data_IF_441728642124
#
_entry.id   IF_441728642124
#
_cell.length_a   1.000
_cell.length_b   1.000
_cell.length_c   1.000
_cell.angle_alpha   90.00
_cell.angle_beta   90.00
_cell.angle_gamma   90.00
#
_symmetry.space_group_name_H-M   'P 1'
#
loop_
_entity.id
_entity.type
_entity.pdbx_description
1 polymer ?
#
# COMPACT_ATOMS: atom_id res chain seq x y z
N UNK A 1 -5.81 -11.31 11.73
CA UNK A 1 -4.55 -11.86 11.34
C UNK A 1 -3.99 -11.16 10.40
N UNK A 2 -2.85 -11.93 9.79
CA UNK A 2 -1.75 -11.38 8.71
C UNK A 2 -1.99 -11.82 7.59
N UNK A 3 -2.99 -11.40 6.73
CA UNK A 3 -3.22 -12.28 5.01
C UNK A 3 -2.42 -11.36 3.85
N UNK A 4 -1.79 -12.09 3.50
CA UNK A 4 -0.78 -11.74 2.04
C UNK A 4 -1.83 -12.37 1.00
N UNK A 5 -1.46 -12.48 -0.21
CA UNK A 5 -1.54 -12.42 -1.48
C UNK A 5 -0.22 -13.22 -2.46
N UNK A 6 -0.31 -14.62 -3.17
CA UNK A 6 1.14 -15.01 -3.46
C UNK A 6 0.28 -15.89 -4.74
N UNK A 7 1.36 -16.17 -5.29
CA UNK A 7 0.79 -16.94 -6.78
C UNK A 7 1.07 -18.32 -6.67
N UNK A 8 0.24 -19.47 -6.77
CA UNK A 8 0.19 -20.46 -6.85
C UNK A 8 0.13 -21.50 -8.34
N UNK A 9 1.05 -21.84 -9.11
CA UNK A 9 1.06 -21.64 -10.20
C UNK A 9 0.43 -20.93 -11.06
N UNK A 10 -0.99 -20.89 -12.00
CA UNK A 10 -1.29 -19.77 -12.32
C UNK A 10 -2.43 -19.10 -11.71
N UNK A 11 -2.48 -19.20 -10.29
CA UNK A 11 -3.82 -19.09 -9.64
C UNK A 11 -3.33 -17.94 -8.53
N UNK A 12 -4.14 -17.41 -7.98
CA UNK A 12 -3.52 -16.50 -6.96
C UNK A 12 -4.40 -16.95 -5.81
N UNK A 13 -3.00 -16.78 -4.58
CA UNK A 13 -3.79 -17.81 -3.59
C UNK A 13 -4.21 -16.50 -2.15
N UNK A 14 -4.56 -16.93 -1.54
CA UNK A 14 -4.62 -15.94 -0.31
C UNK A 14 -3.80 -17.08 0.62
N UNK A 15 -2.97 -15.88 1.75
CA UNK A 15 -1.76 -16.84 2.61
C UNK A 15 -2.27 -16.14 3.78
N UNK A 16 -1.89 -17.00 4.83
CA UNK A 16 -1.74 -15.96 6.88
C UNK A 16 -0.82 -16.71 7.03
N UNK A 17 0.07 -15.74 7.98
CA UNK A 17 0.86 -16.16 8.99
C UNK A 17 0.50 -16.94 10.15
N UNK A 18 0.82 -17.66 10.50
CA UNK A 18 0.75 -18.65 11.61
C UNK A 18 2.29 -19.05 12.00
N UNK A 19 2.60 -18.39 13.45
CA UNK A 19 3.91 -17.93 13.92
C UNK A 19 4.79 -17.61 12.75
N UNK A 20 6.36 -18.24 12.51
CA UNK A 20 7.01 -17.75 11.26
C UNK A 20 6.51 -18.85 9.91
N UNK A 21 5.41 -18.95 9.89
CA UNK A 21 5.09 -19.87 8.34
C UNK A 21 3.99 -18.93 7.62
N UNK A 22 3.74 -19.11 6.33
CA UNK A 22 2.95 -18.80 5.49
C UNK A 22 1.77 -19.72 5.47
N UNK A 23 0.72 -20.29 5.76
CA UNK A 23 -0.51 -21.50 5.26
C UNK A 23 -0.87 -20.71 4.57
N UNK A 24 -0.97 -21.34 2.87
CA UNK A 24 -2.18 -21.25 1.82
C UNK A 24 -3.66 -21.45 2.22
N UNK A 25 -3.98 -19.68 2.76
CA UNK A 25 -5.34 -20.37 3.83
C UNK A 25 -6.60 -20.09 2.71
N UNK A 26 -6.87 -20.16 0.95
CA UNK A 26 -7.26 -20.42 0.07
C UNK A 26 -7.32 -22.18 -0.39
N UNK A 27 -6.42 -22.97 -0.14
CA UNK A 27 -6.25 -24.12 0.04
C UNK A 27 -6.97 -24.43 1.64
N UNK A 28 -6.59 -24.39 2.39
CA UNK A 28 -7.43 -24.47 3.66
C UNK A 28 -8.83 -24.36 3.73
N UNK A 29 -9.27 -22.99 3.25
CA UNK A 29 -10.56 -22.88 2.96
C UNK A 29 -11.83 -23.86 2.24
N UNK A 30 -10.99 -24.09 1.24
CA UNK A 30 -11.24 -25.33 -0.09
C UNK A 30 -11.82 -26.37 0.93
N UNK A 31 -11.34 -26.92 1.89
CA UNK A 31 -10.46 -28.36 2.55
C UNK A 31 -11.90 -28.28 3.70
N UNK A 32 -11.76 -27.17 4.44
CA UNK A 32 -12.65 -26.99 5.47
C UNK A 32 -13.99 -25.99 5.61
N UNK A 33 -14.16 -25.47 4.23
CA UNK A 33 -15.60 -24.64 4.08
C UNK A 33 -15.51 -24.85 2.40
N UNK A 34 -16.04 -25.89 2.01
CA UNK A 34 -16.14 -26.18 0.68
C UNK A 34 -17.16 -25.58 -0.08
N UNK A 35 -17.95 -24.87 0.44
CA UNK A 35 -19.36 -23.81 0.03
C UNK A 35 -18.85 -22.28 0.29
N UNK A 36 -17.54 -22.02 0.25
CA UNK A 36 -17.20 -21.00 0.12
C UNK A 36 -16.23 -21.03 -1.32
N UNK A 37 -16.93 -19.52 -2.05
CA UNK A 37 -16.72 -19.26 -3.56
C UNK A 37 -15.72 -18.17 -3.73
N UNK A 38 -15.44 -17.58 -2.77
CA UNK A 38 -14.64 -16.50 -2.61
C UNK A 38 -13.07 -16.32 -1.69
N UNK A 39 -12.49 -17.63 -1.50
CA UNK A 39 -11.58 -17.99 -0.32
C UNK A 39 -10.13 -17.87 -1.56
N UNK A 40 -10.22 -17.64 -2.60
CA UNK A 40 -9.17 -17.58 -3.80
C UNK A 40 -8.38 -15.47 -4.25
N UNK A 41 -9.38 -14.83 -3.31
CA UNK A 41 -9.18 -13.55 -3.70
C UNK A 41 -9.03 -12.63 -1.90
N UNK A 42 -8.53 -12.27 -1.60
CA UNK A 42 -8.58 -11.57 -0.70
C UNK A 42 -9.51 -9.92 -0.75
N UNK A 43 -9.90 -9.63 -1.97
CA UNK A 43 -10.32 -8.97 -2.53
C UNK A 43 -11.97 -9.08 -2.43
N UNK A 44 -12.29 -10.78 -2.99
CA UNK A 44 -13.61 -11.44 -3.30
C UNK A 44 -13.99 -11.79 -1.55
N UNK A 45 -13.34 -12.04 -0.53
CA UNK A 45 -13.04 -12.47 0.92
C UNK A 45 -13.73 -10.94 1.54
N UNK A 46 -13.39 -9.75 0.93
CA UNK A 46 -13.88 -8.34 1.49
C UNK A 46 -14.98 -7.75 0.85
N UNK A 47 -15.23 -7.76 -0.17
CA UNK A 47 -16.62 -7.52 -0.89
C UNK A 47 -17.62 -8.49 -0.30
N UNK A 48 -17.16 -9.49 0.06
CA UNK A 48 -18.47 -10.48 0.50
C UNK A 48 -18.97 -10.52 2.02
N UNK A 49 -17.98 -9.88 2.42
CA UNK A 49 -18.22 -9.51 3.77
C UNK A 49 -18.14 -10.74 4.77
N UNK A 50 -17.06 -11.40 5.08
CA UNK A 50 -16.36 -12.53 5.13
C UNK A 50 -15.81 -12.83 6.57
N UNK A 51 -16.49 -12.65 7.71
CA UNK A 51 -15.24 -12.74 8.89
C UNK A 51 -14.15 -13.18 8.55
N UNK A 52 -13.14 -12.94 8.03
CA UNK A 52 -11.81 -13.96 7.26
C UNK A 52 -10.90 -14.24 8.77
N UNK A 53 -11.18 -13.54 9.68
CA UNK A 53 -10.35 -13.78 11.05
C UNK A 53 -10.84 -14.81 11.81
N UNK A 54 -12.43 -14.87 12.12
CA UNK A 54 -13.21 -16.52 12.55
C UNK A 54 -12.50 -17.51 11.54
N UNK A 55 -13.29 -17.25 10.39
CA UNK A 55 -13.44 -18.81 9.40
C UNK A 55 -11.55 -19.52 9.30
N UNK A 56 -10.85 -18.16 8.65
CA UNK A 56 -9.77 -18.29 9.05
C UNK A 56 -9.01 -19.30 9.98
N UNK A 57 -9.47 -18.71 11.66
CA UNK A 57 -8.90 -19.58 12.81
C UNK A 57 -9.85 -21.26 12.58
N UNK A 58 -10.94 -20.84 12.47
CA UNK A 58 -11.44 -22.31 12.28
C UNK A 58 -10.67 -23.33 11.29
N UNK A 59 -10.36 -22.71 10.56
CA UNK A 59 -9.72 -23.91 9.36
C UNK A 59 -8.55 -24.01 10.09
N UNK A 60 -7.59 -22.98 9.85
CA UNK A 60 -6.11 -23.50 11.12
C UNK A 60 -6.40 -24.39 11.80
N UNK A 61 -7.25 -24.26 13.05
CA UNK A 61 -7.95 -25.26 14.17
C UNK A 61 -7.82 -26.51 13.85
N UNK A 62 -8.74 -26.74 12.67
CA UNK A 62 -9.13 -27.68 11.86
C UNK A 62 -8.04 -28.71 11.39
N UNK A 63 -7.00 -28.00 10.72
CA UNK A 63 -5.82 -28.44 10.06
C UNK A 63 -4.65 -29.04 10.75
N UNK A 64 -4.89 -28.49 11.97
CA UNK A 64 -3.96 -29.17 13.23
C UNK A 64 -4.58 -30.10 13.77
N UNK A 65 -5.74 -30.34 14.27
CA UNK A 65 -6.32 -31.03 14.68
C UNK A 65 -6.44 -32.71 13.76
N UNK A 66 -6.45 -32.27 12.28
CA UNK A 66 -6.01 -33.29 11.21
C UNK A 66 -4.65 -33.65 11.14
N UNK A 67 -3.49 -33.11 11.58
CA UNK A 67 -2.22 -32.40 11.79
C UNK A 67 -1.86 -32.38 10.14
N UNK A 68 -2.63 -31.63 9.84
CA UNK A 68 -2.35 -31.64 8.18
C UNK A 68 -1.64 -30.25 7.73
N UNK A 69 -1.24 -29.29 9.02
CA UNK A 69 -1.16 -28.08 8.68
C UNK A 69 0.33 -28.00 7.52
N UNK A 70 0.90 -28.88 7.87
CA UNK A 70 2.34 -28.85 7.42
C UNK A 70 1.63 -28.86 6.00
N UNK A 71 1.03 -29.51 5.30
CA UNK A 71 0.69 -29.57 3.89
C UNK A 71 0.12 -28.53 3.34
N UNK A 72 0.00 -27.61 3.89
CA UNK A 72 -0.38 -26.44 4.12
C UNK A 72 0.66 -25.22 3.75
N UNK A 73 1.88 -25.17 4.33
CA UNK A 73 2.66 -24.32 4.14
C UNK A 73 3.73 -23.99 3.24
N UNK A 74 3.71 -22.72 3.02
CA UNK A 74 4.21 -22.32 2.03
C UNK A 74 5.63 -21.81 2.33
N UNK A 75 6.65 -22.24 1.76
CA UNK A 75 7.97 -22.17 1.78
C UNK A 75 8.86 -21.21 1.07
N UNK A 76 8.41 -20.44 -0.27
CA UNK A 76 8.90 -19.85 -0.85
C UNK A 76 7.87 -19.00 -1.91
N UNK A 77 6.68 -17.99 -1.09
CA UNK A 77 6.09 -17.77 -1.98
C UNK A 77 6.47 -16.29 -2.76
N UNK A 78 6.09 -16.39 -4.02
CA UNK A 78 6.28 -15.46 -5.10
C UNK A 78 4.65 -14.20 -4.78
N UNK A 79 5.40 -13.30 -3.99
CA UNK A 79 4.89 -12.61 -3.46
C UNK A 79 3.89 -11.46 -4.93
N UNK A 80 2.65 -11.58 -4.26
CA UNK A 80 1.85 -10.25 -4.92
C UNK A 80 1.29 -8.99 -4.33
N UNK A 81 0.94 -7.92 -4.70
CA UNK A 81 0.47 -7.10 -3.64
C UNK A 81 -0.99 -7.70 -2.58
N UNK A 82 -1.29 -7.20 -1.94
CA UNK A 82 -2.00 -7.42 -0.86
C UNK A 82 -3.72 -7.94 -1.50
N UNK A 83 -3.95 -7.07 -2.23
CA UNK A 83 -4.91 -6.92 -3.17
C UNK A 83 -4.44 -6.54 -4.26
N UNK A 84 -4.80 -7.11 -5.39
CA UNK A 84 -4.19 -6.76 -6.87
C UNK A 84 -5.02 -6.10 -7.66
N UNK A 85 -6.51 -5.62 -7.66
CA UNK A 85 -6.67 -5.05 -8.31
C UNK A 85 -8.34 -3.65 -7.00
N UNK A 86 -7.50 -2.97 -6.11
CA UNK A 86 -8.11 -2.52 -5.47
C UNK A 86 -9.32 -1.30 -6.09
N UNK A 87 -10.56 -0.97 -6.18
CA UNK A 87 -11.05 -0.63 -6.67
C UNK A 87 -10.70 1.03 -6.67
N UNK A 88 -10.04 1.46 -6.11
CA UNK A 88 -9.20 2.57 -6.09
C UNK A 88 -8.36 2.94 -4.98
N UNK A 89 -7.20 3.60 -5.08
CA UNK A 89 -6.43 4.21 -4.02
C UNK A 89 -5.96 5.53 -4.09
N UNK A 90 -6.19 6.15 -2.56
CA UNK A 90 -6.16 7.23 -2.44
C UNK A 90 -4.82 7.36 -1.62
N UNK A 91 -4.43 8.46 -1.73
CA UNK A 91 -3.19 8.94 -0.81
C UNK A 91 -3.67 10.31 -0.18
N UNK A 92 -2.97 10.52 0.60
CA UNK A 92 -2.92 11.81 1.13
C UNK A 92 -1.60 12.84 1.29
N UNK A 93 -1.30 13.74 0.99
CA UNK A 93 0.02 14.81 0.86
C UNK A 93 0.06 15.24 2.72
N UNK A 94 1.41 15.59 2.75
CA UNK A 94 1.70 16.58 4.44
C UNK A 94 0.45 15.99 5.35
N UNK A 95 0.23 14.76 5.59
CA UNK A 95 -0.19 14.46 6.77
C UNK A 95 0.41 13.94 7.80
N UNK A 96 1.72 14.51 7.89
CA UNK A 96 2.38 14.23 8.63
C UNK A 96 2.56 15.36 9.29
N UNK A 97 3.36 16.19 10.97
CA UNK A 97 3.93 17.26 11.77
C UNK A 97 4.76 17.80 10.87
N UNK A 98 5.88 16.73 11.46
CA UNK A 98 7.29 16.78 10.58
C UNK A 98 7.61 17.08 9.45
N UNK A 99 6.68 16.02 8.22
CA UNK A 99 6.38 16.63 7.11
C UNK A 99 6.41 17.80 7.07
N UNK A 100 5.10 18.49 6.85
CA UNK A 100 4.82 19.72 6.74
C UNK A 100 5.91 20.84 7.69
N UNK A 101 6.25 21.13 8.76
CA UNK A 101 7.82 21.63 8.77
C UNK A 101 8.30 21.58 8.20
N UNK A 102 8.96 20.42 7.29
CA UNK A 102 9.96 20.52 6.56
C UNK A 102 9.43 21.08 5.04
N UNK A 103 8.12 20.97 4.72
CA UNK A 103 7.66 21.42 3.64
C UNK A 103 7.25 23.05 3.70
N UNK A 104 7.29 23.70 4.97
CA UNK A 104 7.87 25.41 5.06
C UNK A 104 5.90 25.30 4.51
N UNK A 105 5.14 24.75 4.51
CA UNK A 105 3.71 25.07 4.16
C UNK A 105 2.81 25.34 4.97
N UNK A 106 1.60 26.06 5.37
CA UNK A 106 0.92 26.33 6.34
C UNK A 106 0.29 25.03 6.32
N UNK A 107 -0.35 24.99 7.75
CA UNK A 107 -1.36 23.90 8.20
C UNK A 107 -2.69 24.01 7.43
N UNK A 108 -2.88 22.62 7.10
CA UNK A 108 -4.57 22.65 5.94
C UNK A 108 -5.12 22.03 7.25
N UNK A 109 -6.27 23.10 7.11
CA UNK A 109 -8.01 22.21 7.66
C UNK A 109 -8.70 21.28 7.32
N UNK A 110 -8.68 20.82 6.04
CA UNK A 110 -8.66 19.86 5.56
C UNK A 110 -7.47 18.77 4.90
N UNK A 111 -7.60 17.31 4.84
CA UNK A 111 -7.12 16.46 4.10
C UNK A 111 -6.94 16.53 2.94
N UNK A 112 -5.64 16.80 2.53
CA UNK A 112 -5.07 16.98 1.12
C UNK A 112 -5.03 15.68 0.08
N UNK A 113 -5.86 15.05 -0.54
CA UNK A 113 -6.36 14.00 -1.50
C UNK A 113 -5.63 13.95 -2.70
N UNK A 114 -4.95 12.95 -3.27
CA UNK A 114 -4.76 12.48 -4.56
C UNK A 114 -4.99 10.99 -4.52
N UNK A 115 -5.11 10.86 -5.99
CA UNK A 115 -4.81 9.07 -6.61
C UNK A 115 -3.40 8.54 -6.75
N UNK A 116 -3.55 7.02 -6.74
CA UNK A 116 -2.71 6.20 -7.03
C UNK A 116 -3.07 5.15 -8.12
N UNK A 117 -2.78 4.96 -8.81
CA UNK A 117 -3.22 3.74 -10.29
C UNK A 117 -3.06 2.54 -9.95
N UNK A 118 -3.94 1.35 -9.55
CA UNK A 118 -3.88 0.45 -8.98
C UNK A 118 -2.28 -0.52 -10.12
N UNK A 119 -2.78 -0.42 -11.42
CA UNK A 119 -1.53 -0.78 -12.17
C UNK A 119 -0.02 -0.38 -12.00
N UNK A 120 0.22 0.24 -10.50
CA UNK A 120 1.59 0.65 -10.30
C UNK A 120 1.62 0.19 -9.31
N UNK A 121 1.22 -1.27 -8.28
CA UNK A 121 1.17 -1.90 -7.90
C UNK A 121 2.30 -3.02 -7.63
N UNK A 122 3.19 -2.64 -6.59
CA UNK A 122 4.39 -3.73 -6.54
C UNK A 122 4.24 -4.53 -5.30
N UNK A 123 4.47 -5.79 -5.26
CA UNK A 123 4.47 -6.89 -4.00
C UNK A 123 5.86 -6.39 -3.12
N UNK A 124 5.64 -6.88 -2.11
CA UNK A 124 6.60 -7.19 -1.34
C UNK A 124 7.93 -8.06 -2.07
N UNK A 125 9.36 -7.69 -1.97
CA UNK A 125 10.43 -8.12 -2.71
C UNK A 125 10.44 -8.27 -3.93
N UNK A 126 9.24 -7.08 -4.79
CA UNK A 126 9.36 -6.46 -6.08
C UNK A 126 10.19 -5.80 -6.62
N UNK A 127 10.40 -4.80 -7.64
CA UNK A 127 11.51 -4.16 -8.40
C UNK A 127 10.49 -2.57 -8.34
N UNK A 128 11.22 -2.00 -7.56
CA UNK A 128 11.03 -0.36 -8.02
C UNK A 128 11.96 0.28 -9.27
N UNK A 129 11.14 0.41 -10.38
CA UNK A 129 12.09 0.90 -11.46
C UNK A 129 11.99 2.64 -11.74
N UNK A 130 13.24 2.69 -11.59
CA UNK A 130 13.56 3.99 -11.72
C UNK A 130 13.35 4.87 -13.04
N UNK A 131 12.82 5.43 -13.62
CA UNK A 131 12.54 5.81 -14.81
C UNK A 131 13.20 7.20 -15.02
N UNK A 132 14.07 7.04 -16.58
CA UNK A 132 15.24 7.56 -16.70
C UNK A 132 15.42 9.24 -16.57
N UNK A 133 14.46 9.97 -16.78
CA UNK A 133 14.07 11.51 -16.38
C UNK A 133 14.02 12.22 -15.54
N UNK A 134 13.33 11.50 -14.58
CA UNK A 134 13.43 12.13 -12.92
C UNK A 134 14.65 11.89 -12.52
N UNK A 135 15.17 12.91 -11.99
CA UNK A 135 17.04 12.86 -11.24
C UNK A 135 16.77 12.88 -10.08
N UNK A 136 15.56 13.35 -9.25
CA UNK A 136 15.22 13.07 -7.63
C UNK A 136 13.99 11.84 -7.67
N UNK A 137 14.25 11.20 -7.13
CA UNK A 137 12.62 9.91 -6.78
C UNK A 137 13.41 9.11 -5.00
N UNK A 138 12.36 9.82 -4.53
CA UNK A 138 12.25 9.77 -3.35
C UNK A 138 11.25 8.62 -2.59
N UNK A 139 11.60 7.83 -1.72
CA UNK A 139 10.64 6.94 -1.12
C UNK A 139 9.72 7.58 -0.04
N UNK A 140 8.50 7.03 0.19
CA UNK A 140 7.87 7.63 1.51
C UNK A 140 6.98 6.45 1.74
N UNK A 141 7.40 6.55 3.06
CA UNK A 141 6.75 5.05 3.59
C UNK A 141 5.51 5.51 4.56
N UNK A 142 4.34 5.33 4.07
CA UNK A 142 3.09 5.17 4.76
C UNK A 142 2.60 4.43 5.40
N UNK A 143 1.64 4.36 6.50
CA UNK A 143 0.39 2.98 6.81
C UNK A 143 -0.46 3.69 6.07
N UNK A 144 -0.98 2.32 5.22
CA UNK A 144 -2.48 2.16 4.47
C UNK A 144 -3.46 1.66 4.92
N UNK A 145 -5.05 2.07 5.17
CA UNK A 145 -5.87 1.28 5.64
C UNK A 145 -6.98 0.95 4.14
N UNK A 146 -7.07 -0.23 4.32
CA UNK A 146 -8.02 -0.73 3.85
C UNK A 146 -9.86 -0.59 4.06
N UNK A 147 -10.34 -0.50 3.19
CA UNK A 147 -12.14 -0.12 3.55
C UNK A 147 -12.73 -1.70 3.93
N UNK A 148 -13.66 -2.13 4.57
CA UNK A 148 -14.35 -3.71 4.60
C UNK A 148 -15.55 -3.61 3.79
N UNK A 149 -15.85 -2.80 3.42
CA UNK A 149 -17.61 -2.24 3.10
C UNK A 149 -17.74 -1.04 3.04
N UNK A 150 -18.44 -1.05 1.55
CA UNK A 150 -19.03 0.12 0.58
C UNK A 150 -19.46 1.04 1.94
N UNK A 151 -19.37 2.38 1.71
CA UNK A 151 -19.85 3.41 2.74
C UNK A 151 -19.52 4.67 2.39
N UNK A 152 -20.26 5.89 3.20
CA UNK A 152 -20.50 7.15 2.37
C UNK A 152 -21.04 7.99 3.78
N UNK A 153 -20.51 9.43 4.28
CA UNK A 153 -21.06 10.14 4.90
C UNK A 153 -20.55 9.49 6.71
N UNK A 154 -19.64 8.70 6.49
CA UNK A 154 -19.62 8.42 8.15
C UNK A 154 -18.84 9.63 8.86
N UNK A 155 -19.08 9.33 10.02
CA UNK A 155 -18.62 10.10 11.24
C UNK A 155 -17.23 9.18 11.68
N UNK A 156 -16.18 10.42 11.69
CA UNK A 156 -14.68 9.54 12.75
C UNK A 156 -15.18 8.59 13.62
N UNK A 157 -16.15 8.36 14.58
CA UNK A 157 -16.33 7.66 15.96
C UNK A 157 -17.18 6.26 15.23
N UNK A 158 -17.65 6.38 13.97
CA UNK A 158 -17.98 5.08 13.12
C UNK A 158 -17.07 4.43 11.83
N UNK A 159 -16.09 5.29 11.42
CA UNK A 159 -14.91 4.89 10.52
C UNK A 159 -13.98 3.12 11.10
N UNK A 160 -13.89 3.24 12.38
CA UNK A 160 -13.12 2.32 12.93
C UNK A 160 -14.00 0.90 12.51
N UNK A 161 -15.57 0.71 12.35
CA UNK A 161 -16.28 -0.82 11.83
C UNK A 161 -16.18 -0.47 10.01
N UNK A 162 -15.45 0.23 9.39
CA UNK A 162 -15.59 0.07 8.25
C UNK A 162 -13.57 -0.30 7.60
N UNK A 163 -13.03 -0.32 8.32
CA UNK A 163 -11.47 -0.72 8.36
C UNK A 163 -11.16 -2.10 8.79
N UNK A 164 -11.14 -2.75 7.25
CA UNK A 164 -10.92 -4.49 6.98
C UNK A 164 -9.53 -4.81 7.76
N UNK A 165 -8.51 -3.34 7.88
CA UNK A 165 -7.03 -3.87 8.56
C UNK A 165 -6.18 -2.84 7.38
N UNK A 166 -4.64 -2.86 8.00
CA UNK A 166 -3.78 -1.90 8.24
C UNK A 166 -2.59 -2.91 6.99
N UNK A 167 -2.04 -1.99 5.99
CA UNK A 167 -0.78 -2.63 5.41
C UNK A 167 0.34 -0.71 5.52
N UNK A 168 1.71 -1.42 4.52
CA UNK A 168 2.38 -0.29 4.25
C UNK A 168 2.44 -0.58 2.98
N UNK A 169 2.63 1.39 2.61
CA UNK A 169 2.92 1.51 1.34
C UNK A 169 3.51 2.47 1.15
N UNK A 170 4.35 2.40 -0.09
CA UNK A 170 6.01 3.37 -0.63
C UNK A 170 5.00 4.41 -1.67
N UNK A 171 4.66 5.53 -1.05
CA UNK A 171 4.38 6.52 -2.09
C UNK A 171 5.85 7.09 -3.28
N UNK A 172 6.27 6.08 -3.61
CA UNK A 172 7.30 6.82 -4.71
C UNK A 172 7.37 7.45 -5.53
N UNK A 173 8.23 8.97 -5.27
CA UNK A 173 7.55 10.48 -5.68
C UNK A 173 8.94 10.65 -6.64
N UNK A 174 8.61 11.28 -8.14
CA UNK A 174 9.70 11.73 -8.64
C UNK A 174 9.25 12.78 -8.31
N UNK A 175 10.53 13.17 -7.01
CA UNK A 175 9.93 14.33 -6.50
C UNK A 175 10.59 16.35 -7.33
N UNK A 176 11.96 16.27 -8.46
CA UNK A 176 11.70 17.30 -8.95
C UNK A 176 10.64 17.23 -10.14
N UNK A 177 10.31 16.31 -10.88
CA UNK A 177 9.07 16.87 -11.76
C UNK A 177 7.55 17.12 -10.21
N UNK A 178 7.67 16.45 -9.19
CA UNK A 178 6.50 17.11 -8.43
C UNK A 178 6.74 18.52 -8.43
N UNK A 179 8.00 19.01 -7.79
CA UNK A 179 7.89 20.46 -7.67
C UNK A 179 7.82 21.24 -8.85
N UNK A 180 8.09 21.07 -10.28
CA UNK A 180 8.20 21.54 -11.35
C UNK A 180 6.93 21.72 -11.86
N UNK A 181 6.20 20.39 -11.33
CA UNK A 181 4.32 20.27 -11.94
C UNK A 181 3.70 21.94 -10.77
N UNK A 182 4.30 21.51 -10.27
CA UNK A 182 3.45 22.54 -8.84
C UNK A 182 4.02 24.07 -9.25
N UNK A 183 4.75 24.00 -9.61
CA UNK A 183 5.38 25.78 -9.82
C UNK A 183 4.45 26.07 -10.79
N UNK A 184 3.96 25.13 -11.69
CA UNK A 184 3.51 25.60 -13.35
C UNK A 184 1.52 25.51 -12.91
N UNK A 185 1.22 25.44 -11.37
CA UNK A 185 0.01 25.10 -11.25
C UNK A 185 -0.62 23.75 -11.93
N UNK A 186 0.26 22.65 -12.59
CA UNK A 186 -0.26 21.78 -13.15
C UNK A 186 -0.44 20.38 -11.75
N UNK A 187 -1.11 19.56 -12.25
CA UNK A 187 -1.57 18.19 -11.23
C UNK A 187 -0.24 17.23 -11.29
N UNK A 188 0.23 17.38 -10.06
CA UNK A 188 1.59 16.51 -9.20
C UNK A 188 1.36 15.04 -9.50
N UNK A 189 0.09 14.47 -9.77
CA UNK A 189 0.11 12.56 -9.79
C UNK A 189 0.55 12.14 -10.83
N UNK A 190 1.28 12.59 -11.58
CA UNK A 190 2.23 12.17 -12.68
C UNK A 190 3.30 11.88 -11.61
N UNK A 191 3.75 12.80 -11.12
CA UNK A 191 4.93 12.49 -9.87
C UNK A 191 4.84 11.41 -9.18
N UNK A 192 3.65 10.75 -8.74
CA UNK A 192 3.23 9.95 -8.40
C UNK A 192 2.85 8.61 -8.66
N UNK A 193 2.67 8.71 -10.12
CA UNK A 193 2.22 7.59 -10.60
C UNK A 193 3.23 6.33 -11.81
N UNK A 194 4.11 6.92 -11.86
CA UNK A 194 4.95 5.91 -12.77
C UNK A 194 4.95 4.41 -12.63
N UNK A 195 5.25 3.32 -13.15
CA UNK A 195 5.30 2.20 -13.42
C UNK A 195 5.78 1.73 -11.70
N UNK A 196 5.17 0.49 -11.08
CA UNK A 196 5.71 0.70 -9.81
C UNK A 196 6.34 1.66 -8.80
N UNK A 197 5.83 2.76 -8.80
CA UNK A 197 5.66 3.56 -7.57
C UNK A 197 5.02 3.75 -6.79
N UNK A 198 4.20 2.26 -6.71
CA UNK A 198 3.23 1.92 -5.31
C UNK A 198 3.27 0.38 -4.93
N UNK A 199 4.80 0.67 -4.23
CA UNK A 199 5.00 -0.85 -3.38
C UNK A 199 3.91 -0.70 -2.38
N UNK A 200 3.01 -2.02 -2.21
CA UNK A 200 2.49 -2.17 -0.96
C UNK A 200 2.99 -3.90 -0.43
N UNK A 201 2.19 -3.73 0.97
CA UNK A 201 2.62 -5.33 1.37
C UNK A 201 3.29 -4.97 2.98
N UNK A 202 3.69 -6.04 3.33
CA UNK A 202 3.77 -7.27 2.84
C UNK A 202 2.51 -8.22 2.85
N UNK A 203 1.88 -7.82 3.64
CA UNK A 203 0.07 -8.17 3.91
C UNK A 203 -0.19 -7.18 4.63
N UNK A 204 -1.77 -7.79 4.73
CA UNK A 204 -2.68 -6.68 5.67
C UNK A 204 -2.94 -7.67 6.86
N UNK A 205 -2.71 -6.65 8.20
CA UNK A 205 -2.99 -7.00 9.42
C UNK A 205 -4.67 -6.79 10.00
N UNK A 206 -4.94 -7.56 9.93
CA UNK A 206 -6.67 -7.40 10.16
C UNK A 206 -6.97 -5.82 11.12
N UNK A 207 -8.27 -5.53 11.21
CA UNK A 207 -8.60 -4.65 12.50
C UNK A 207 -8.71 -5.16 13.59
N UNK A 208 -9.06 -6.66 13.52
CA UNK A 208 -9.45 -7.46 14.79
C UNK A 208 -7.77 -7.43 15.42
N UNK A 209 -6.48 -7.88 14.61
CA UNK A 209 -5.46 -7.78 15.13
C UNK A 209 -4.71 -6.71 15.52
N UNK A 210 -5.32 -5.59 14.87
CA UNK A 210 -4.52 -4.28 15.32
C UNK A 210 -6.07 -3.34 15.15
N UNK A 211 -6.19 -3.19 16.49
CA UNK A 211 -7.72 -2.01 16.16
C UNK A 211 -7.53 -0.79 16.45
N UNK A 212 -6.42 -0.48 16.96
CA UNK A 212 -5.66 0.99 16.97
C UNK A 212 -4.40 1.18 16.36
N UNK A 213 -4.15 2.02 14.97
CA UNK A 213 -2.96 2.07 14.66
C UNK A 213 -2.06 3.48 15.05
N UNK A 214 -2.98 4.55 15.50
CA UNK A 214 -2.02 5.56 16.27
C UNK A 214 -0.96 5.82 16.93
N UNK A 215 -0.19 4.89 16.84
CA UNK A 215 0.71 4.65 17.86
C UNK A 215 1.66 3.94 17.60
N UNK A 216 1.86 3.53 16.10
CA UNK A 216 2.84 2.27 15.65
C UNK A 216 4.39 3.11 15.46
N UNK A 217 5.07 2.33 16.16
CA UNK A 217 6.70 3.16 15.36
C UNK A 217 7.04 2.32 14.25
N UNK A 218 7.60 3.22 13.39
CA UNK A 218 7.82 3.29 11.74
C UNK A 218 9.31 3.04 11.62
N UNK A 219 9.91 2.69 11.02
CA UNK A 219 11.65 2.81 10.52
C UNK A 219 11.71 2.42 8.99
N UNK A 220 12.63 3.26 8.40
CA UNK A 220 13.32 3.21 6.85
C UNK A 220 14.64 2.83 6.88
N UNK A 221 14.85 1.76 6.09
CA UNK A 221 16.60 1.28 5.92
C UNK A 221 16.29 1.29 4.92
N UNK A 222 17.71 1.82 4.38
CA UNK A 222 17.91 1.55 2.80
C UNK A 222 19.19 1.10 3.31
N UNK A 223 19.58 -0.23 2.28
CA UNK A 223 21.09 -1.35 2.39
C UNK A 223 21.34 -1.80 4.01
N UNK A 224 20.42 -1.62 4.51
CA UNK A 224 20.56 -1.95 5.96
C UNK A 224 20.56 -0.63 6.96
N UNK A 225 21.07 0.50 6.69
CA UNK A 225 21.20 1.66 7.22
C UNK A 225 19.89 2.32 7.69
N UNK A 226 19.37 2.62 8.62
CA UNK A 226 18.50 3.06 9.39
C UNK A 226 18.68 4.96 8.90
N UNK A 227 17.55 5.34 8.08
CA UNK A 227 17.53 6.32 7.00
C UNK A 227 15.91 7.34 7.98
N UNK A 228 15.45 6.72 8.54
CA UNK A 228 14.24 7.39 9.00
C UNK A 228 13.33 6.96 10.26
N UNK A 229 13.24 7.30 10.94
CA UNK A 229 12.44 6.86 12.39
C UNK A 229 10.92 7.82 13.04
N UNK A 230 10.48 7.30 13.14
CA UNK A 230 8.83 8.24 13.38
C UNK A 230 7.76 7.41 14.03
N UNK A 231 7.08 7.73 14.14
CA UNK A 231 5.76 7.55 14.85
C UNK A 231 4.15 7.60 14.00
N UNK A 232 3.03 6.63 14.06
CA UNK A 232 2.12 6.96 13.49
C UNK A 232 1.12 8.19 14.17
N UNK A 233 1.74 7.91 15.56
CA UNK A 233 1.30 9.79 16.60
C UNK A 233 1.50 11.04 15.82
N UNK A 234 2.39 11.03 14.90
CA UNK A 234 2.63 12.19 14.33
C UNK A 234 1.76 12.86 13.34
N UNK A 235 0.92 11.80 12.99
CA UNK A 235 -0.09 12.15 11.56
C UNK A 235 -1.16 13.20 12.43
N UNK A 236 -1.35 14.29 11.20
CA UNK A 236 -2.16 15.41 11.87
C UNK A 236 -3.81 14.85 11.59
N UNK A 237 -4.07 14.20 10.60
CA UNK A 237 -5.53 13.41 10.81
C UNK A 237 -5.58 12.18 10.52
N UNK A 238 -5.95 11.47 11.70
CA UNK A 238 -6.22 9.78 12.05
C UNK A 238 -6.47 9.24 11.03
N UNK A 239 -6.12 7.80 10.96
CA UNK A 239 -6.86 7.15 10.48
C UNK A 239 -8.53 6.96 9.77
N UNK A 240 -9.34 7.13 11.33
CA UNK A 240 -11.01 7.43 11.51
C UNK A 240 -11.38 8.92 10.89
N UNK A 241 -10.45 9.99 10.92
CA UNK A 241 -10.77 10.78 10.26
C UNK A 241 -10.34 10.98 8.83
N UNK A 242 -9.40 10.96 8.48
CA UNK A 242 -9.13 10.63 6.95
C UNK A 242 -10.16 9.33 6.32
N UNK A 243 -10.83 8.28 6.78
CA UNK A 243 -11.57 7.11 5.95
C UNK A 243 -12.86 8.09 6.48
N UNK A 244 -13.18 9.16 7.61
CA UNK A 244 -14.75 9.74 7.24
C UNK A 244 -14.51 11.05 6.30
N UNK A 245 -13.46 11.64 6.28
CA UNK A 245 -13.46 12.54 5.69
C UNK A 245 -13.65 11.99 3.72
N UNK A 246 -12.50 11.28 3.29
CA UNK A 246 -12.63 10.18 1.71
C UNK A 246 -14.45 9.94 1.85
N UNK A 247 -15.32 9.74 2.41
CA UNK A 247 -16.69 9.03 2.25
C UNK A 247 -17.32 10.46 2.44
N UNK A 248 -17.13 11.50 2.58
CA UNK A 248 -18.51 12.65 2.25
C UNK A 248 -17.96 12.78 0.68
N UNK A 249 -16.87 12.83 0.39
CA UNK A 249 -16.39 13.05 -0.92
C UNK A 249 -16.53 12.39 -2.00
N UNK A 250 -16.19 11.08 -1.73
CA UNK A 250 -16.86 9.80 -2.97
C UNK A 250 -17.49 8.76 -1.85
N UNK A 251 -18.21 7.97 -2.75
CA UNK A 251 -18.23 6.66 -2.08
C UNK A 251 -17.02 5.52 -2.04
N UNK A 252 -16.49 5.27 -0.56
CA UNK A 252 -15.64 4.23 -0.56
C UNK A 252 -16.47 2.69 -0.44
N UNK A 253 -15.61 1.83 -0.86
CA UNK A 253 -16.28 0.81 -1.86
C UNK A 253 -15.05 -0.48 -1.00
N UNK A 254 -15.73 -1.47 -0.80
CA UNK A 254 -14.69 -2.74 -0.22
C UNK A 254 -13.88 -2.67 -0.63
N UNK A 255 -12.52 -3.00 -0.25
CA UNK A 255 -11.43 -3.13 -0.93
C UNK A 255 -10.52 -1.81 -1.34
N UNK A 256 -11.22 -1.05 -1.15
CA UNK A 256 -10.48 0.52 -1.32
C UNK A 256 -9.21 0.54 -0.45
N UNK A 257 -8.23 1.13 -0.82
CA UNK A 257 -6.77 1.19 -0.30
C UNK A 257 -6.97 2.94 0.23
N UNK A 258 -6.62 3.43 1.41
CA UNK A 258 -5.59 4.89 1.36
C UNK A 258 -5.08 5.07 2.32
N UNK A 259 -3.64 5.48 1.72
CA UNK A 259 -2.49 5.51 2.29
C UNK A 259 -2.30 6.93 2.61
N UNK A 260 -2.03 7.06 3.84
CA UNK A 260 -1.96 7.87 5.14
C UNK A 260 -0.98 9.30 5.01
N UNK A 261 -0.51 9.20 4.46
CA UNK A 261 0.95 10.48 4.26
C UNK A 261 2.57 9.61 4.74
N UNK A 262 2.94 10.48 4.51
CA UNK A 262 4.62 9.96 5.31
C UNK A 262 4.85 10.62 5.92
N UNK A 263 5.93 10.42 6.44
CA UNK A 263 6.79 11.05 7.67
C UNK A 263 8.15 12.24 7.42
N UNK A 264 8.66 13.08 7.94
CA UNK A 264 9.68 14.20 7.82
C UNK A 264 11.10 12.56 7.53
N UNK A 265 11.86 13.52 6.38
CA UNK A 265 13.13 13.14 6.34
C UNK A 265 13.10 11.86 4.66
N UNK A 266 12.60 11.86 4.04
CA UNK A 266 12.44 11.85 2.83
C UNK A 266 13.71 11.73 2.17
N UNK A 267 14.29 10.48 1.47
CA UNK A 267 15.63 10.59 0.88
C UNK A 267 15.42 9.83 -0.19
N UNK A 268 16.05 10.21 -1.72
CA UNK A 268 16.37 9.62 -2.77
C UNK A 268 17.15 7.54 -2.81
N UNK A 269 16.24 7.61 -3.65
CA UNK A 269 16.87 6.45 -4.33
C UNK A 269 17.72 6.38 -5.42
N UNK A 270 18.24 5.12 -5.54
CA UNK A 270 19.27 4.94 -6.24
C UNK A 270 19.16 3.67 -6.95
N UNK A 271 19.24 3.34 -8.18
CA UNK A 271 19.43 2.29 -8.71
C UNK A 271 20.80 1.01 -8.16
N UNK A 272 20.10 -0.32 -7.28
CA UNK A 272 21.18 -1.08 -6.99
C UNK A 272 20.37 -0.92 -5.21
N UNK A 273 19.85 0.17 -4.75
CA UNK A 273 19.23 0.14 -3.50
C UNK A 273 18.52 -0.97 -3.21
N UNK A 274 18.03 -0.99 -1.95
CA UNK A 274 17.34 -2.09 -1.04
C UNK A 274 16.62 -1.34 0.04
N UNK A 275 15.44 -1.20 -0.34
CA UNK A 275 14.50 -0.46 0.80
C UNK A 275 13.78 -1.13 1.43
N UNK A 276 13.89 -0.88 2.78
CA UNK A 276 12.92 -1.48 4.00
C UNK A 276 12.11 -0.59 4.86
N UNK A 277 10.91 -0.75 4.66
CA UNK A 277 9.85 -0.20 5.27
C UNK A 277 9.28 -0.84 6.39
N UNK A 278 9.41 -0.49 7.65
CA UNK A 278 8.94 -1.44 8.82
C UNK A 278 7.85 -0.73 9.59
N UNK A 279 6.76 -1.06 10.06
CA UNK A 279 5.56 -0.58 10.84
C UNK A 279 5.60 -1.46 11.98
N UNK A 280 5.84 -0.98 13.43
CA UNK A 280 5.44 -2.46 14.60
C UNK A 280 3.90 -2.97 14.16
N UNK A 281 4.17 -4.35 14.66
CA UNK A 281 3.08 -4.86 14.42
C UNK A 281 2.90 -5.36 13.11
N UNK A 282 3.26 -4.51 12.48
CA UNK A 282 2.83 -4.99 10.80
C UNK A 282 3.96 -5.75 9.96
N UNK A 283 5.24 -5.26 9.81
CA UNK A 283 6.14 -5.77 9.09
C UNK A 283 7.28 -5.01 8.75
N UNK A 284 7.68 -5.42 7.96
CA UNK A 284 8.34 -5.12 6.57
C UNK A 284 8.05 -5.40 5.59
N UNK A 285 7.54 -3.93 4.55
CA UNK A 285 7.64 -4.15 2.78
C UNK A 285 9.31 -3.74 2.52
N UNK A 286 9.63 -4.77 1.50
CA UNK A 286 10.93 -4.54 1.09
C UNK A 286 11.09 -4.83 -0.15
N UNK A 287 11.32 -3.72 -1.22
CA UNK A 287 12.01 -3.78 -2.45
C UNK A 287 13.27 -3.34 -2.66
N UNK A 288 13.74 -3.99 -3.73
CA UNK A 288 15.10 -3.90 -4.21
C UNK A 288 14.39 -2.73 -5.28
N UNK A 289 15.57 -1.90 -5.76
CA UNK A 289 15.68 -0.13 -6.66
C UNK A 289 15.96 -0.66 -7.78
N UNK A 290 15.33 -0.77 -9.10
CA UNK A 290 16.46 -1.04 -10.27
C UNK A 290 16.71 0.27 -11.61
N UNK A 291 17.33 0.04 -12.31
CA UNK A 291 17.22 1.14 -13.19
C UNK A 291 15.94 0.71 -14.35
N UNK A 292 15.24 1.70 -14.56
CA UNK A 292 14.63 1.22 -15.81
C UNK A 292 14.79 0.04 -17.35
N UNK A 293 14.22 -0.90 -17.51
CA UNK A 293 14.57 -2.08 -18.13
C UNK A 293 14.21 -1.66 -19.62
N UNK A 294 13.57 -0.54 -20.13
CA UNK A 294 12.95 -0.71 -20.80
C UNK A 294 13.46 0.84 -22.10
N UNK A 295 13.78 1.17 -22.87
CA UNK A 295 13.61 2.61 -23.41
C UNK A 295 12.38 3.12 -23.17
N UNK A 296 12.81 4.83 -22.76
CA UNK A 296 11.41 5.24 -22.56
C UNK A 296 11.84 6.27 -23.77
N UNK A 297 10.28 6.40 -24.63
CA UNK A 297 9.77 7.10 -25.67
C UNK A 297 10.47 8.61 -25.17
N UNK A 298 11.47 9.46 -25.45
CA UNK A 298 11.38 10.94 -25.10
C UNK A 298 10.14 11.86 -26.08
N UNK A 299 9.30 11.62 -25.65
CA UNK A 299 8.29 12.77 -25.73
C UNK A 299 8.30 13.86 -26.39
N UNK A 300 9.67 14.50 -25.73
CA UNK A 300 10.01 16.00 -26.38
C UNK A 300 10.64 16.18 -27.43
N UNK A 301 11.76 14.93 -27.60
CA UNK A 301 12.35 14.81 -28.80
C UNK A 301 11.58 14.68 -30.09
N UNK A 302 10.36 13.97 -29.96
CA UNK A 302 9.89 13.34 -30.96
C UNK A 302 8.62 14.07 -31.16
N UNK A 303 7.65 15.35 -30.24
CA UNK A 303 7.22 16.40 -30.47
C UNK A 303 7.70 17.63 -31.01
N UNK A 304 9.32 17.87 -30.80
CA UNK A 304 9.97 18.69 -31.29
C UNK A 304 9.55 19.76 -32.81
N UNK A 305 8.87 18.74 -33.58
CA UNK A 305 8.23 19.43 -35.01
C UNK A 305 7.21 19.66 -34.76
N UNK A 306 6.22 19.17 -33.52
CA UNK A 306 4.57 19.74 -33.90
C UNK A 306 4.46 21.36 -33.91
N UNK A 307 3.56 21.61 -34.27
CA UNK A 307 2.72 23.38 -34.41
C UNK A 307 3.17 24.10 -33.57
N UNK A 308 3.68 23.92 -32.17
CA UNK A 308 3.47 24.33 -31.37
C UNK A 308 4.88 24.48 -30.68
N UNK A 309 5.84 24.15 -31.82
CA UNK A 309 7.15 24.31 -31.36
C UNK A 309 7.74 25.60 -31.79
N UNK A 310 7.38 26.33 -32.39
CA UNK A 310 7.12 27.62 -33.80
C UNK A 310 7.20 28.45 -33.26
N UNK A 311 6.21 28.85 -31.68
CA UNK A 311 6.32 29.99 -30.85
C UNK A 311 7.22 30.04 -29.60
N UNK A 312 7.93 29.30 -29.65
CA UNK A 312 8.87 29.34 -28.17
C UNK A 312 10.12 30.46 -28.54
#
# INVERSE_FOLDING_TARGET
>A
MKLLTFQAGNESHVGVTVADRIIDLTRALRFTHADLRCGDSLLAIIQAGIDIDQIGEQSIQRLNQARKLADYTVTAPKWLPPILHPPKILALALNSRGHLEESKLNFFDEPIIFAKYACNLVAHEGDIELPPFPQVVDEEHELALVVSRDCRHLRPSQARDYIFGYTICNDVSARDRQREWLKMGQPYSYAKNFATFCPMGPWIVTSQELPDPRELKVQVRVNGEVRREGSTADMIFDPFEVLSYCSDYTVMEAGDVISLGTYAGNKRLAAGDVVEMETERIGVLRNRVVAARAPWPNFAAETSTGPLAKER
#
